data_IF_889082141013
#
_entry.id   IF_889082141013
#
_cell.length_a   1.000
_cell.length_b   1.000
_cell.length_c   1.000
_cell.angle_alpha   90.00
_cell.angle_beta   90.00
_cell.angle_gamma   90.00
#
_symmetry.space_group_name_H-M   'P 1'
#
loop_
_entity.id
_entity.type
_entity.pdbx_description
1 polymer ?
#
# COMPACT_ATOMS: atom_id res chain seq x y z
N UNK A 1 13.24 27.65 -31.23
CA UNK A 1 12.94 26.75 -30.20
C UNK A 1 13.72 25.80 -29.57
N UNK A 2 13.76 25.76 -28.27
CA UNK A 2 14.62 24.91 -27.57
C UNK A 2 14.99 23.36 -28.19
N UNK A 3 15.77 22.52 -28.20
CA UNK A 3 15.98 21.46 -29.13
C UNK A 3 15.46 20.64 -28.04
N UNK A 4 15.21 20.54 -26.67
CA UNK A 4 14.71 20.02 -25.86
C UNK A 4 12.87 19.92 -25.93
N UNK A 5 12.20 20.67 -26.59
CA UNK A 5 10.85 20.64 -27.19
C UNK A 5 10.96 19.79 -28.02
N UNK A 6 11.95 19.79 -28.98
CA UNK A 6 12.06 18.57 -30.58
C UNK A 6 12.05 17.18 -30.04
N UNK A 7 12.53 16.88 -28.95
CA UNK A 7 12.35 15.43 -28.15
C UNK A 7 11.24 15.20 -28.14
N UNK A 8 9.76 16.03 -27.79
CA UNK A 8 8.68 15.77 -27.01
C UNK A 8 8.04 15.55 -28.23
N UNK A 9 8.04 16.27 -29.89
CA UNK A 9 7.29 15.98 -30.85
C UNK A 9 7.81 15.02 -31.33
N UNK A 10 8.69 13.85 -31.29
CA UNK A 10 9.15 12.76 -31.91
C UNK A 10 8.28 12.23 -31.48
N UNK A 11 7.58 11.58 -32.32
CA UNK A 11 6.19 10.27 -32.56
C UNK A 11 6.92 8.63 -31.82
N UNK A 12 7.51 8.57 -32.36
CA UNK A 12 8.97 7.57 -31.95
C UNK A 12 9.09 7.49 -30.26
N UNK A 13 9.20 8.77 -30.29
CA UNK A 13 9.85 9.35 -28.24
C UNK A 13 8.29 9.20 -27.76
N UNK A 14 6.85 9.97 -27.80
CA UNK A 14 6.04 9.75 -27.62
C UNK A 14 5.32 8.12 -27.07
N UNK A 15 5.52 7.23 -28.33
CA UNK A 15 5.21 5.76 -28.42
C UNK A 15 5.99 5.23 -27.29
N UNK A 16 7.43 5.34 -26.97
CA UNK A 16 8.18 4.76 -26.02
C UNK A 16 7.50 5.38 -24.67
N UNK A 17 7.18 6.80 -24.27
CA UNK A 17 6.80 6.83 -23.30
C UNK A 17 5.57 6.28 -22.76
N UNK A 18 4.46 6.19 -23.54
CA UNK A 18 3.97 5.39 -23.87
C UNK A 18 3.91 4.25 -23.59
N UNK A 19 4.90 3.29 -23.41
CA UNK A 19 4.91 1.87 -23.81
C UNK A 19 5.43 1.96 -21.88
N UNK A 20 6.52 2.50 -21.95
CA UNK A 20 7.16 2.79 -20.26
C UNK A 20 5.74 2.75 -19.88
N UNK A 21 4.81 4.05 -19.41
CA UNK A 21 4.03 4.07 -18.58
C UNK A 21 3.01 3.28 -18.33
N UNK A 22 2.73 2.31 -20.08
CA UNK A 22 1.60 1.17 -19.76
C UNK A 22 2.23 -0.08 -18.93
N UNK A 23 3.52 -0.23 -19.30
CA UNK A 23 4.20 -0.78 -18.15
C UNK A 23 4.34 -0.68 -16.85
N UNK A 24 4.54 0.43 -16.38
CA UNK A 24 4.78 0.32 -14.82
C UNK A 24 2.78 0.39 -14.47
N UNK A 25 1.85 0.44 -15.26
CA UNK A 25 0.40 0.64 -14.76
C UNK A 25 0.52 -0.87 -14.98
N UNK A 26 0.80 -1.99 -16.06
CA UNK A 26 1.14 -3.17 -15.91
C UNK A 26 1.61 -4.03 -14.33
N UNK A 27 2.83 -4.22 -14.42
CA UNK A 27 3.70 -4.28 -12.88
C UNK A 27 2.88 -4.07 -11.71
N UNK A 28 2.54 -2.85 -11.39
CA UNK A 28 1.87 -2.60 -10.18
C UNK A 28 0.30 -1.48 -10.62
N UNK A 29 -0.64 -2.66 -10.78
CA UNK A 29 -2.02 -2.27 -11.04
C UNK A 29 -2.32 -1.07 -9.84
N UNK A 30 -2.28 -1.00 -9.06
CA UNK A 30 -2.57 -0.26 -7.39
C UNK A 30 -1.56 0.66 -7.49
N UNK A 31 -0.55 1.64 -7.85
CA UNK A 31 0.90 2.01 -6.83
C UNK A 31 0.63 2.95 -5.77
N UNK A 32 -0.35 3.02 -5.86
CA UNK A 32 -1.00 4.23 -4.47
C UNK A 32 -2.39 3.32 -3.46
N UNK A 33 -1.84 2.59 -3.63
CA UNK A 33 -2.66 1.54 -2.70
C UNK A 33 -1.74 1.27 -1.39
N UNK A 34 -2.20 2.09 -0.58
CA UNK A 34 -1.78 1.86 0.88
C UNK A 34 -2.71 1.11 2.09
N UNK A 35 -1.77 0.49 3.02
CA UNK A 35 -2.66 -0.26 4.04
C UNK A 35 -2.58 -2.03 4.10
N UNK A 36 -2.58 -2.80 4.89
CA UNK A 36 -2.42 -3.48 4.51
C UNK A 36 -4.06 -4.80 5.36
N UNK A 37 -4.43 -6.02 4.34
CA UNK A 37 -5.32 -6.45 4.43
C UNK A 37 -5.34 -7.94 5.80
N UNK A 38 -6.09 -8.13 6.78
CA UNK A 38 -5.85 -9.18 7.64
C UNK A 38 -6.19 -10.34 6.77
N UNK A 39 -5.83 -11.23 6.27
CA UNK A 39 -6.27 -12.44 5.54
C UNK A 39 -6.66 -13.40 6.54
N UNK A 40 -6.43 -13.79 7.90
CA UNK A 40 -6.64 -14.79 8.81
C UNK A 40 -6.62 -14.05 10.52
N UNK A 41 -7.35 -14.61 10.81
CA UNK A 41 -6.78 -14.18 12.10
C UNK A 41 -6.13 -15.80 12.75
N UNK A 42 -5.60 -16.49 13.94
CA UNK A 42 -5.58 -17.64 14.79
C UNK A 42 -7.10 -17.22 15.59
N UNK A 43 -7.78 -18.80 15.68
CA UNK A 43 -8.81 -18.93 16.34
C UNK A 43 -8.40 -18.83 18.00
N UNK A 44 -9.62 -18.18 18.33
CA UNK A 44 -9.30 -17.72 20.06
C UNK A 44 -8.66 -16.56 20.51
N UNK A 45 -8.00 -15.70 19.58
CA UNK A 45 -7.07 -14.45 20.01
C UNK A 45 -8.50 -13.10 19.86
N UNK A 46 -8.32 -12.18 20.70
CA UNK A 46 -8.95 -11.09 20.87
C UNK A 46 -9.20 -10.46 19.60
N UNK A 47 -9.04 -10.63 18.25
CA UNK A 47 -9.53 -9.85 17.10
C UNK A 47 -10.91 -10.73 16.96
N UNK A 48 -11.04 -11.71 17.21
CA UNK A 48 -12.12 -12.27 17.04
C UNK A 48 -13.77 -11.62 17.63
N UNK A 49 -13.15 -10.37 18.86
CA UNK A 49 -14.15 -9.85 19.60
C UNK A 49 -13.93 -8.83 19.21
N UNK A 50 -13.22 -7.97 18.17
CA UNK A 50 -13.03 -6.67 17.77
C UNK A 50 -13.40 -6.15 16.93
N UNK A 51 -14.75 -7.34 16.13
CA UNK A 51 -15.73 -7.14 14.99
C UNK A 51 -15.24 -6.84 13.56
N UNK A 52 -13.69 -7.03 13.40
CA UNK A 52 -13.04 -7.37 12.52
C UNK A 52 -13.60 -8.02 11.42
N UNK A 53 -14.19 -7.34 9.80
CA UNK A 53 -14.58 -8.27 9.02
C UNK A 53 -13.21 -8.40 8.05
N UNK A 54 -12.86 -9.97 8.50
CA UNK A 54 -11.61 -10.57 8.02
C UNK A 54 -11.70 -10.63 6.80
N UNK A 55 -10.36 -10.52 5.87
CA UNK A 55 -10.67 -10.18 4.04
C UNK A 55 -11.23 -9.22 3.84
N UNK A 56 -11.69 -8.72 4.11
CA UNK A 56 -12.51 -7.19 4.09
C UNK A 56 -12.17 -5.57 3.95
N UNK A 57 -11.61 -6.16 5.22
CA UNK A 57 -11.43 -4.42 6.15
C UNK A 57 -9.61 -4.49 5.61
N UNK A 58 -9.09 -3.03 6.03
CA UNK A 58 -7.88 -3.27 5.45
C UNK A 58 -6.98 -1.73 6.74
N UNK A 59 -6.40 -2.06 7.23
CA UNK A 59 -5.66 -1.38 8.20
C UNK A 59 -4.75 -0.63 7.77
N UNK A 60 -4.90 0.99 7.65
CA UNK A 60 -4.94 1.94 7.11
C UNK A 60 -4.20 2.33 8.26
N UNK A 61 -3.81 2.43 9.58
CA UNK A 61 -3.45 3.07 10.65
C UNK A 61 -3.38 2.48 11.98
N UNK A 62 -2.69 2.45 12.30
CA UNK A 62 -2.56 1.94 14.15
C UNK A 62 -1.81 3.07 15.13
N UNK A 63 -2.64 3.59 15.73
CA UNK A 63 -2.08 4.10 17.10
C UNK A 63 -1.62 5.77 16.24
N UNK A 64 -2.83 6.24 15.34
CA UNK A 64 -2.54 7.50 14.69
C UNK A 64 -1.34 7.51 14.03
N UNK A 65 -0.53 6.44 13.74
CA UNK A 65 0.37 5.89 12.93
C UNK A 65 0.07 5.14 10.92
N UNK A 66 0.38 5.99 10.37
CA UNK A 66 -0.01 5.28 8.75
C UNK A 66 0.55 3.74 8.52
N UNK A 67 -0.41 2.50 7.96
CA UNK A 67 0.38 1.93 7.93
C UNK A 67 0.40 1.74 5.51
N UNK A 68 1.74 1.93 5.79
CA UNK A 68 1.45 1.83 4.08
C UNK A 68 1.93 0.39 3.77
N UNK A 69 2.34 -0.55 4.13
CA UNK A 69 3.38 -1.81 3.82
C UNK A 69 3.22 -2.75 5.11
N UNK A 70 3.17 -4.05 4.66
CA UNK A 70 3.10 -4.98 5.89
C UNK A 70 4.65 -4.83 6.37
N UNK A 71 5.94 -4.27 6.55
CA UNK A 71 7.19 -3.71 6.71
C UNK A 71 6.24 -2.88 7.86
N UNK A 72 5.82 -1.91 7.94
CA UNK A 72 4.93 -0.58 8.34
C UNK A 72 4.48 -1.42 9.57
N UNK A 73 3.07 -2.16 9.21
CA UNK A 73 3.13 -2.81 10.33
C UNK A 73 3.92 -3.48 11.52
N UNK A 74 4.58 -4.44 11.13
CA UNK A 74 5.64 -4.92 12.04
C UNK A 74 6.02 -4.26 12.96
N UNK A 75 6.50 -2.90 11.97
CA UNK A 75 7.62 -2.08 13.03
C UNK A 75 6.48 -1.29 13.79
N UNK A 76 5.28 -1.43 13.93
CA UNK A 76 4.06 -0.09 14.57
C UNK A 76 4.06 -1.00 16.00
N UNK A 77 4.07 -2.79 15.35
CA UNK A 77 3.57 -3.92 16.12
C UNK A 77 5.04 -3.73 17.04
N UNK A 78 5.78 -3.81 17.15
CA UNK A 78 7.14 -3.84 18.19
C UNK A 78 7.32 -2.77 18.75
N UNK A 79 6.93 -1.71 18.35
CA UNK A 79 6.58 -0.55 19.51
C UNK A 79 5.62 -0.91 20.38
N UNK A 80 4.55 -1.39 20.43
CA UNK A 80 3.69 -1.80 21.26
C UNK A 80 3.85 -2.54 22.31
N UNK A 81 3.50 -2.08 23.48
CA UNK A 81 4.12 -3.25 24.34
C UNK A 81 3.57 -4.34 24.72
N UNK A 82 3.98 -5.17 25.02
CA UNK A 82 2.80 -6.68 25.00
C UNK A 82 1.91 -6.16 25.90
N UNK A 83 0.41 -6.93 25.95
CA UNK A 83 -0.86 -6.47 27.04
C UNK A 83 -0.97 -5.28 27.26
N UNK A 84 -1.17 -4.47 26.81
CA UNK A 84 -1.87 -3.28 27.09
C UNK A 84 -3.30 -3.07 26.15
N UNK A 85 -4.41 -2.73 27.22
CA UNK A 85 -5.63 -3.09 26.51
C UNK A 85 -5.65 -1.15 26.19
N UNK A 86 -6.11 -0.91 24.80
CA UNK A 86 -6.49 0.41 24.10
C UNK A 86 -7.60 0.53 24.84
N UNK A 87 -7.98 1.55 25.72
CA UNK A 87 -9.24 1.44 26.28
C UNK A 87 -10.23 2.57 25.45
#
# INVERSE_FOLDING_TARGET
>A
MSKLTAIFKDSKVLILVAVIVSGIFAIAPRPFATGVVVKSVAKDKAQDFAGLEIGKEKVIEINSQPVESVEDFYSLLSIVPENVSVR
#
